data_IF_657463076958
#
_entry.id   IF_657463076958
#
_cell.length_a   1.000
_cell.length_b   1.000
_cell.length_c   1.000
_cell.angle_alpha   90.00
_cell.angle_beta   90.00
_cell.angle_gamma   90.00
#
_symmetry.space_group_name_H-M   'P 1'
#
loop_
_entity.id
_entity.type
_entity.pdbx_description
1 polymer ?
#
# COMPACT_ATOMS: atom_id res chain seq x y z
N UNK A 1 -13.62 20.29 22.60
CA UNK A 1 -12.89 19.25 22.34
C UNK A 1 -13.75 18.11 21.66
N UNK A 2 -14.23 18.50 20.63
CA UNK A 2 -14.95 17.49 19.26
C UNK A 2 -13.51 16.74 18.37
N UNK A 3 -12.71 18.02 18.19
CA UNK A 3 -11.59 16.85 17.25
C UNK A 3 -10.26 15.91 17.51
N UNK A 4 -10.36 15.87 18.95
CA UNK A 4 -9.65 14.72 19.10
C UNK A 4 -10.20 13.22 19.45
N UNK A 5 -11.49 13.16 19.40
CA UNK A 5 -12.61 12.39 19.67
C UNK A 5 -12.77 11.49 18.09
N UNK A 6 -12.73 12.88 17.13
CA UNK A 6 -12.96 12.17 15.91
C UNK A 6 -11.53 11.44 15.45
N UNK A 7 -10.43 12.14 15.49
CA UNK A 7 -9.46 11.64 15.38
C UNK A 7 -8.93 10.08 15.50
N UNK A 8 -9.26 10.19 16.87
CA UNK A 8 -9.23 8.87 17.40
C UNK A 8 -9.95 7.24 17.24
N UNK A 9 -11.41 8.01 16.45
CA UNK A 9 -12.34 6.92 15.34
C UNK A 9 -11.65 5.89 14.46
N UNK A 10 -11.37 7.34 13.45
CA UNK A 10 -10.83 6.79 12.27
C UNK A 10 -9.67 5.80 12.42
N UNK A 11 -8.85 6.54 13.59
CA UNK A 11 -7.55 5.41 13.52
C UNK A 11 -8.10 3.93 14.17
N UNK A 12 -8.54 4.00 14.72
CA UNK A 12 -9.19 2.55 15.71
C UNK A 12 -10.03 1.58 14.03
N UNK A 13 -11.49 2.32 13.81
CA UNK A 13 -11.53 1.55 12.32
C UNK A 13 -10.59 1.12 11.40
N UNK A 14 -9.98 1.92 11.19
CA UNK A 14 -8.38 1.75 10.39
C UNK A 14 -7.12 0.25 11.12
N UNK A 15 -7.21 -0.02 12.05
CA UNK A 15 -6.65 -0.63 12.96
C UNK A 15 -7.50 -2.05 12.86
N UNK A 16 -8.87 -1.74 13.12
CA UNK A 16 -9.49 -3.21 13.30
C UNK A 16 -9.92 -3.73 12.28
N UNK A 17 -9.40 -2.42 10.66
CA UNK A 17 -9.91 -3.72 9.74
C UNK A 17 -8.62 -3.97 9.45
N UNK A 18 -7.05 -3.51 9.20
CA UNK A 18 -6.11 -4.17 9.19
C UNK A 18 -5.75 -5.85 9.59
N UNK A 19 -6.41 -5.76 11.34
CA UNK A 19 -6.27 -6.95 13.09
C UNK A 19 -7.35 -7.85 11.73
N UNK A 20 -8.66 -7.82 11.30
CA UNK A 20 -9.67 -8.90 10.75
C UNK A 20 -8.94 -9.08 9.44
N UNK A 21 -8.42 -8.10 8.47
CA UNK A 21 -7.85 -9.06 7.49
C UNK A 21 -6.92 -9.65 8.04
N UNK A 22 -5.80 -9.25 8.45
CA UNK A 22 -5.21 -10.92 8.86
C UNK A 22 -5.49 -12.01 9.66
N UNK A 23 -6.91 -12.27 10.32
CA UNK A 23 -7.56 -12.96 11.10
C UNK A 23 -8.58 -13.58 9.30
N UNK A 24 -8.93 -13.40 9.21
CA UNK A 24 -10.14 -13.85 8.10
C UNK A 24 -9.99 -12.94 6.71
N UNK A 25 -11.12 -14.01 5.98
CA UNK A 25 -11.20 -13.29 4.69
C UNK A 25 -12.11 -12.17 4.55
N UNK A 26 -11.70 -11.44 3.68
CA UNK A 26 -12.57 -9.90 3.58
C UNK A 26 -14.06 -10.04 3.06
N UNK A 27 -14.33 -11.20 2.23
CA UNK A 27 -15.60 -11.32 1.88
C UNK A 27 -16.68 -11.87 3.30
N UNK A 28 -16.33 -12.06 4.70
CA UNK A 28 -16.31 -12.26 5.88
C UNK A 28 -16.47 -11.36 6.89
N UNK A 29 -16.11 -10.74 6.32
CA UNK A 29 -15.49 -8.94 7.18
C UNK A 29 -16.64 -8.23 7.27
N UNK A 30 -17.69 -7.68 8.05
CA UNK A 30 -19.01 -7.13 7.65
C UNK A 30 -18.44 -5.24 8.66
N UNK A 31 -19.06 -4.68 8.84
CA UNK A 31 -19.07 -3.70 9.79
C UNK A 31 -19.29 -3.56 10.96
N UNK A 32 -20.06 -4.73 11.77
CA UNK A 32 -19.93 -4.85 13.10
C UNK A 32 -18.82 -5.75 13.33
N UNK A 33 -18.13 -6.17 12.56
CA UNK A 33 -16.72 -7.11 13.24
C UNK A 33 -15.94 -5.87 13.38
N UNK A 34 -15.68 -4.79 12.26
CA UNK A 34 -15.17 -3.64 12.89
C UNK A 34 -15.10 -2.62 13.84
N UNK A 35 -16.53 -2.53 13.63
CA UNK A 35 -17.22 -1.42 15.11
C UNK A 35 -16.96 -1.95 16.30
N UNK A 36 -17.38 -3.12 16.18
CA UNK A 36 -16.77 -3.87 17.82
C UNK A 36 -15.48 -3.74 18.23
N UNK A 37 -14.41 -4.27 17.08
CA UNK A 37 -13.34 -4.49 16.84
C UNK A 37 -12.55 -3.16 17.69
N UNK A 38 -12.95 -2.14 16.79
CA UNK A 38 -12.50 -0.60 16.81
C UNK A 38 -13.11 0.35 18.02
N UNK A 39 -14.22 -0.37 18.98
CA UNK A 39 -15.03 -0.10 20.01
C UNK A 39 -15.69 1.49 19.55
N UNK A 40 -16.19 1.34 18.43
CA UNK A 40 -17.32 2.34 18.65
C UNK A 40 -18.46 2.23 18.27
N UNK A 41 -19.38 2.99 17.99
CA UNK A 41 -20.83 2.52 16.93
C UNK A 41 -20.80 2.78 15.74
N UNK A 42 -21.72 1.89 15.07
CA UNK A 42 -22.01 1.73 13.67
C UNK A 42 -22.20 3.51 12.97
N UNK A 43 -22.60 4.42 13.76
CA UNK A 43 -23.31 5.51 13.48
C UNK A 43 -21.88 6.35 13.58
N UNK A 44 -21.08 5.74 14.43
CA UNK A 44 -19.63 6.59 14.72
C UNK A 44 -19.29 5.76 12.77
N UNK A 45 -19.13 5.06 12.66
CA UNK A 45 -18.62 4.04 11.33
C UNK A 45 -18.93 4.81 9.88
N UNK A 46 -20.62 5.23 10.28
CA UNK A 46 -21.25 5.78 8.91
C UNK A 46 -20.80 7.50 8.82
N UNK A 47 -20.48 7.67 9.85
CA UNK A 47 -20.39 9.37 9.95
C UNK A 47 -18.52 9.68 9.50
N UNK A 48 -17.65 8.19 9.03
CA UNK A 48 -16.53 8.84 8.17
C UNK A 48 -16.48 8.38 6.75
N UNK A 49 -17.32 6.59 6.65
CA UNK A 49 -17.21 5.37 5.56
C UNK A 49 -18.47 5.36 5.08
N UNK A 50 -18.62 5.23 4.02
CA UNK A 50 -20.02 4.65 3.65
C UNK A 50 -20.02 3.05 3.98
N UNK A 51 -19.54 2.19 3.65
CA UNK A 51 -18.97 1.34 3.66
C UNK A 51 -17.87 0.50 3.91
N UNK A 52 -17.50 -0.85 4.28
CA UNK A 52 -16.18 -1.54 4.60
C UNK A 52 -15.26 -1.37 2.97
N UNK A 53 -15.42 -1.18 2.01
CA UNK A 53 -14.63 -1.32 0.93
C UNK A 53 -14.25 0.77 0.77
N UNK A 54 -14.89 1.25 1.16
CA UNK A 54 -14.70 2.50 1.34
C UNK A 54 -13.76 3.27 2.43
N UNK A 55 -13.67 2.16 3.12
CA UNK A 55 -12.89 2.23 4.44
C UNK A 55 -11.55 1.48 3.78
N UNK A 56 -11.39 0.21 3.30
CA UNK A 56 -10.32 -0.12 2.73
C UNK A 56 -9.80 0.56 1.63
N UNK A 57 -10.39 1.24 0.86
CA UNK A 57 -9.93 2.24 -0.19
C UNK A 57 -8.73 3.07 0.23
N UNK A 58 -9.60 3.65 1.63
CA UNK A 58 -8.92 5.06 2.32
C UNK A 58 -7.72 4.49 3.21
N UNK A 59 -7.52 3.18 2.99
CA UNK A 59 -6.15 2.71 4.07
C UNK A 59 -5.20 2.53 3.01
N UNK A 60 -5.58 1.82 1.83
CA UNK A 60 -5.07 1.63 0.74
C UNK A 60 -4.54 3.26 0.27
N UNK A 61 -5.23 4.11 -0.40
CA UNK A 61 -4.56 5.16 -0.77
C UNK A 61 -3.75 5.99 0.37
N UNK A 62 -4.04 6.14 1.46
CA UNK A 62 -3.14 6.88 2.45
C UNK A 62 -1.89 5.81 2.59
N UNK A 63 -2.10 4.32 2.66
CA UNK A 63 -0.69 4.08 2.89
C UNK A 63 0.26 3.94 1.36
N UNK A 64 -0.11 4.20 0.11
CA UNK A 64 0.39 4.73 -0.81
C UNK A 64 1.18 5.95 -1.04
N UNK A 65 0.42 7.23 -0.53
CA UNK A 65 1.02 8.30 -0.09
C UNK A 65 2.36 8.20 0.84
N UNK A 66 1.61 7.88 1.60
CA UNK A 66 3.08 7.86 2.90
C UNK A 66 4.37 7.08 2.46
N UNK A 67 3.99 5.94 1.43
CA UNK A 67 4.50 5.21 0.69
C UNK A 67 5.56 6.06 -0.41
N UNK A 68 4.80 6.83 -1.23
CA UNK A 68 5.11 7.88 -2.15
C UNK A 68 6.43 9.00 -1.47
N UNK A 69 5.93 9.67 -0.10
CA UNK A 69 6.63 10.76 0.38
C UNK A 69 8.02 9.60 1.27
N UNK A 70 8.19 8.37 1.18
CA UNK A 70 9.07 8.04 1.87
C UNK A 70 10.56 7.93 0.46
N UNK A 71 9.59 7.09 -0.53
CA UNK A 71 10.34 6.70 -1.58
C UNK A 71 10.53 7.92 -2.81
N UNK A 72 10.22 9.07 -2.43
CA UNK A 72 10.59 10.26 -3.22
C UNK A 72 11.79 10.79 -2.64
N UNK A 73 11.87 11.05 -1.15
CA UNK A 73 12.78 11.33 -0.63
C UNK A 73 14.30 11.27 -1.23
N UNK A 74 14.87 11.75 -2.04
CA UNK A 74 16.59 11.79 -2.08
C UNK A 74 16.83 10.75 -3.64
N UNK A 75 18.15 11.15 -4.14
CA UNK A 75 18.47 10.85 -5.06
C UNK A 75 18.54 9.14 -5.28
N UNK A 76 17.70 8.66 -5.55
CA UNK A 76 17.65 7.05 -5.52
C UNK A 76 18.05 6.69 -7.05
N UNK A 77 18.65 5.55 -7.14
CA UNK A 77 19.04 5.03 -8.17
C UNK A 77 17.77 3.64 -8.09
N UNK A 78 17.99 2.56 -9.12
CA UNK A 78 16.65 1.52 -9.06
C UNK A 78 17.12 0.63 -7.74
N UNK A 79 18.48 0.24 -7.54
CA UNK A 79 18.62 -1.16 -6.55
C UNK A 79 18.51 -0.22 -4.98
N UNK A 80 18.68 1.38 -4.81
CA UNK A 80 18.27 1.78 -3.49
C UNK A 80 16.95 1.77 -3.38
N UNK A 81 16.04 2.15 -4.82
CA UNK A 81 14.19 2.16 -4.54
C UNK A 81 13.45 0.76 -4.26
N UNK A 82 14.45 -0.01 -4.76
CA UNK A 82 14.07 -1.16 -4.54
C UNK A 82 14.28 -1.81 -3.00
N UNK A 83 15.11 -1.50 -2.73
CA UNK A 83 15.73 -2.04 -1.65
C UNK A 83 14.67 -0.88 -0.04
N UNK A 84 14.71 0.10 -0.76
CA UNK A 84 14.02 1.14 0.25
C UNK A 84 12.29 0.36 0.81
N UNK A 85 12.23 0.15 -0.38
CA UNK A 85 10.32 -0.31 -1.10
C UNK A 85 10.46 -1.51 -0.30
N UNK A 86 11.18 -2.43 0.02
CA UNK A 86 10.96 -3.63 0.89
C UNK A 86 11.51 -3.46 2.00
N UNK A 87 12.46 -2.83 2.62
CA UNK A 87 13.08 -2.25 3.90
C UNK A 87 11.66 -1.25 4.50
N UNK A 88 10.95 -0.82 3.80
CA UNK A 88 9.33 -0.27 4.51
C UNK A 88 8.07 -1.09 4.57
N UNK A 89 8.09 -2.34 3.51
CA UNK A 89 7.08 -2.81 3.53
C UNK A 89 7.57 -4.01 4.65
N UNK A 90 8.97 -4.70 5.33
CA UNK A 90 9.40 -5.26 6.07
C UNK A 90 9.07 -4.65 7.83
N UNK A 91 9.62 -3.40 7.71
CA UNK A 91 9.17 -2.40 9.14
C UNK A 91 7.44 -2.68 9.19
N UNK A 92 6.56 -2.64 8.29
CA UNK A 92 4.90 -2.91 8.33
C UNK A 92 4.75 -3.30 8.14
N UNK A 93 4.85 -4.82 8.06
CA UNK A 93 4.95 -6.33 7.49
C UNK A 93 3.24 -6.19 7.37
N UNK A 94 2.53 -6.98 8.64
CA UNK A 94 1.50 -7.37 9.46
C UNK A 94 0.14 -5.53 8.37
N UNK A 95 1.18 -4.72 8.19
CA UNK A 95 -0.16 -3.31 8.07
C UNK A 95 -0.15 -4.00 6.00
N UNK A 96 1.03 -4.09 5.37
CA UNK A 96 1.15 -4.85 3.86
C UNK A 96 0.45 -5.53 3.64
N UNK A 97 0.53 -6.92 4.52
CA UNK A 97 -0.05 -8.01 4.56
C UNK A 97 -1.51 -8.11 4.52
N UNK A 98 -1.88 -7.52 5.25
CA UNK A 98 -3.58 -7.24 5.66
C UNK A 98 -3.86 -6.60 3.99
N UNK A 99 -3.51 -5.66 3.80
CA UNK A 99 -4.45 -4.55 2.54
C UNK A 99 -4.11 -5.14 1.27
N UNK A 100 -2.81 -6.32 0.88
CA UNK A 100 -2.93 -6.96 0.05
C UNK A 100 -3.78 -7.89 -0.12
N UNK A 101 -4.47 -8.15 1.02
CA UNK A 101 -5.78 -9.07 0.88
C UNK A 101 -7.48 -8.58 0.82
N UNK A 102 -7.51 -7.40 0.71
CA UNK A 102 -8.44 -6.60 0.51
C UNK A 102 -8.58 -6.01 -1.00
N UNK A 103 -9.39 -6.53 -1.67
CA UNK A 103 -9.79 -6.34 -3.18
C UNK A 103 -9.95 -4.73 -3.50
N UNK A 104 -10.69 -3.99 -3.34
CA UNK A 104 -11.16 -3.04 -3.12
C UNK A 104 -9.95 -1.65 -2.62
N UNK A 105 -9.01 -2.13 -2.24
CA UNK A 105 -7.42 -1.34 -1.81
C UNK A 105 -7.23 -1.38 -3.32
N UNK A 106 -6.99 -2.39 -4.17
CA UNK A 106 -6.28 -2.60 -5.31
C UNK A 106 -4.74 -2.34 -5.39
N UNK A 107 -3.99 -2.74 -4.37
CA UNK A 107 -2.90 -2.79 -3.90
C UNK A 107 -1.93 -3.00 -5.34
N UNK A 108 -1.88 -3.98 -5.76
CA UNK A 108 -0.67 -4.47 -7.25
C UNK A 108 -0.74 -2.89 -8.09
N UNK A 109 -2.05 -2.65 -8.41
CA UNK A 109 -2.17 -1.76 -9.36
C UNK A 109 -1.43 -0.05 -9.10
N UNK A 110 -2.02 -0.08 -7.26
CA UNK A 110 -1.28 1.31 -7.03
C UNK A 110 -0.25 1.20 -6.34
N UNK A 111 0.70 -0.05 -6.41
CA UNK A 111 2.12 -0.19 -6.44
C UNK A 111 2.73 -0.42 -7.77
N UNK A 112 2.16 -0.41 -9.04
CA UNK A 112 2.70 -0.19 -10.35
C UNK A 112 2.67 1.21 -10.53
N UNK A 113 1.50 1.64 -10.06
CA UNK A 113 1.52 3.57 -10.44
C UNK A 113 2.32 3.99 -10.04
N UNK A 114 2.57 3.59 -8.60
CA UNK A 114 3.51 4.07 -7.40
C UNK A 114 5.12 4.32 -8.78
N UNK A 115 5.26 3.25 -8.67
CA UNK A 115 6.51 3.00 -9.17
C UNK A 115 6.73 3.73 -10.30
N UNK A 116 6.05 3.45 -11.45
CA UNK A 116 5.28 4.55 -12.57
C UNK A 116 5.67 5.79 -12.18
N UNK A 117 5.11 6.22 -11.19
CA UNK A 117 5.06 7.51 -11.42
C UNK A 117 6.73 8.15 -10.80
N UNK A 118 6.78 7.61 -9.78
CA UNK A 118 8.45 7.70 -9.04
C UNK A 118 9.75 7.94 -10.60
N UNK A 119 9.56 6.68 -11.25
CA UNK A 119 10.20 7.04 -12.56
C UNK A 119 10.06 8.04 -13.20
N UNK A 120 9.29 8.36 -13.74
CA UNK A 120 8.42 9.35 -14.11
C UNK A 120 9.38 10.89 -13.74
N UNK A 121 8.66 10.80 -13.01
CA UNK A 121 9.56 12.01 -11.90
C UNK A 121 11.04 12.20 -11.37
N UNK A 122 11.77 10.97 -12.02
CA UNK A 122 12.70 10.88 -12.15
C UNK A 122 13.75 11.03 -12.96
N UNK A 123 14.46 12.08 -13.77
CA UNK A 123 14.77 12.08 -14.88
C UNK A 123 16.15 10.73 -15.26
N UNK A 124 17.11 10.70 -13.54
CA UNK A 124 17.97 9.70 -13.54
C UNK A 124 17.74 8.40 -13.42
N UNK A 125 16.40 7.89 -12.95
CA UNK A 125 16.40 6.73 -12.97
C UNK A 125 15.89 6.35 -14.59
N UNK A 126 15.04 7.09 -14.96
CA UNK A 126 14.49 7.08 -16.17
C UNK A 126 15.37 7.05 -17.56
N UNK A 127 16.47 7.21 -17.40
CA UNK A 127 17.97 7.36 -18.50
C UNK A 127 18.59 6.21 -18.12
N UNK A 128 18.47 5.53 -16.69
CA UNK A 128 18.84 4.73 -16.80
C UNK A 128 18.24 3.25 -17.16
N UNK A 129 16.82 3.00 -16.71
CA UNK A 129 15.94 2.37 -17.24
C UNK A 129 16.03 1.99 -19.06
N UNK A 130 16.10 2.82 -19.56
CA UNK A 130 16.06 3.20 -21.09
C UNK A 130 17.47 3.20 -21.68
N UNK A 131 18.76 3.01 -20.64
CA UNK A 131 19.96 3.30 -21.57
C UNK A 131 20.00 1.66 -22.03
N UNK A 132 19.96 1.61 -23.51
CA UNK A 132 20.36 0.28 -24.30
C UNK A 132 19.00 -0.42 -25.11
N UNK A 133 17.61 -0.07 -24.97
CA UNK A 133 16.46 -0.73 -25.16
C UNK A 133 16.33 0.50 -26.62
N UNK A 134 15.95 -0.67 -27.90
CA UNK A 134 15.07 0.16 -29.40
C UNK A 134 13.64 -0.20 -29.21
N UNK A 135 13.02 -0.26 -27.44
CA UNK A 135 11.35 -0.45 -27.01
C UNK A 135 11.43 0.93 -26.91
N UNK A 136 9.76 1.65 -26.87
CA UNK A 136 9.22 2.52 -26.31
C UNK A 136 9.48 3.11 -25.00
N UNK A 137 9.72 4.27 -24.60
CA UNK A 137 10.15 4.22 -23.55
C UNK A 137 8.81 3.95 -22.16
N UNK A 138 7.34 3.68 -22.31
CA UNK A 138 6.36 3.60 -22.21
C UNK A 138 6.35 2.14 -21.73
N UNK A 139 6.69 1.38 -22.93
CA UNK A 139 6.70 -0.09 -22.55
C UNK A 139 7.46 -0.53 -21.70
N UNK A 140 8.87 0.07 -21.80
CA UNK A 140 9.81 -0.01 -20.66
C UNK A 140 9.64 0.27 -19.49
N UNK A 141 9.07 1.03 -18.90
CA UNK A 141 8.59 1.73 -17.83
C UNK A 141 7.66 1.22 -17.45
N UNK A 142 6.32 0.51 -18.02
CA UNK A 142 5.50 -0.59 -17.77
C UNK A 142 6.09 -2.08 -17.56
N UNK A 143 7.14 -2.08 -18.22
CA UNK A 143 7.71 -3.84 -17.80
C UNK A 143 8.74 -3.77 -16.65
N UNK A 144 9.37 -2.60 -16.74
CA UNK A 144 9.95 -2.17 -15.27
C UNK A 144 9.09 -2.13 -13.49
N UNK A 145 7.46 -1.32 -13.75
CA UNK A 145 7.17 -1.57 -12.82
C UNK A 145 6.16 -2.38 -12.41
N UNK A 146 6.18 -3.26 -13.35
CA UNK A 146 5.02 -4.89 -13.16
C UNK A 146 6.21 -5.83 -12.56
N UNK A 147 7.54 -5.46 -13.02
CA UNK A 147 8.20 -6.74 -12.12
C UNK A 147 8.87 -6.31 -10.86
N UNK A 148 8.65 -4.80 -10.33
CA UNK A 148 9.30 -4.44 -9.11
C UNK A 148 7.91 -5.22 -8.37
N UNK A 149 6.38 -4.78 -9.53
CA UNK A 149 5.28 -5.06 -8.21
C UNK A 149 5.32 -6.44 -7.89
N UNK A 150 5.65 -7.02 -8.92
CA UNK A 150 5.58 -9.10 -8.91
C UNK A 150 6.60 -9.23 -7.90
N UNK A 151 7.80 -8.52 -7.60
CA UNK A 151 8.61 -8.80 -6.59
C UNK A 151 8.05 -8.48 -5.31
N UNK A 152 7.50 -7.59 -4.56
CA UNK A 152 6.77 -7.06 -3.38
C UNK A 152 5.92 -7.86 -3.45
N UNK A 153 4.67 -7.99 -4.36
CA UNK A 153 3.92 -9.11 -3.95
C UNK A 153 4.10 -10.45 -3.79
N UNK A 154 5.21 -11.04 -4.58
CA UNK A 154 5.85 -12.81 -4.15
C UNK A 154 6.46 -12.30 -3.08
N UNK A 155 7.04 -11.45 -2.23
CA UNK A 155 8.20 -11.20 -1.14
C UNK A 155 6.52 -11.15 -0.07
N UNK A 156 6.08 -10.34 -0.16
CA UNK A 156 4.49 -9.92 1.14
C UNK A 156 3.90 -11.68 0.96
N UNK A 157 3.17 -11.96 0.29
CA UNK A 157 2.74 -13.55 -0.12
C UNK A 157 3.44 -14.89 0.64
N UNK A 158 4.81 -14.47 0.33
CA UNK A 158 5.62 -15.52 0.80
C UNK A 158 6.34 -15.46 2.28
N UNK A 159 5.49 -14.40 3.53
CA UNK A 159 5.87 -14.19 4.61
C UNK A 159 7.16 -13.40 5.27
N UNK A 160 7.79 -12.71 3.70
CA UNK A 160 9.02 -12.51 3.80
C UNK A 160 10.10 -13.29 3.97
N UNK A 161 10.32 -14.35 3.71
CA UNK A 161 10.92 -15.31 3.49
C UNK A 161 12.51 -14.90 3.32
N UNK A 162 12.88 -14.58 2.48
CA UNK A 162 14.21 -13.97 2.04
C UNK A 162 15.12 -12.38 2.81
N UNK A 163 15.80 -12.48 2.89
CA UNK A 163 16.18 -11.25 3.24
C UNK A 163 16.45 -10.57 2.12
N UNK A 164 15.59 -8.77 1.82
CA UNK A 164 16.38 -8.23 0.91
C UNK A 164 17.67 -7.70 1.00
N UNK A 165 18.88 -8.31 1.90
CA UNK A 165 20.45 -7.76 1.67
C UNK A 165 21.14 -8.94 1.63
#
# INVERSE_FOLDING_TARGET
MTKKRKTNSVTNLKAALIDLLLEMEYSKITIGNITQRANVSRGTFYQHFLDKDDLAYFIGTETMQRFWEILAQGNLDKEDMLLKALLLIKNDYKHFKAISKAPHVQFKDKVQQLICDLINNNPAIREKIKKNTKISDEIVIKAFSASFETIISFWIDNDLSESPE
#
